data_IF_186245929414
#
_entry.id   IF_186245929414
#
_cell.length_a   1.000
_cell.length_b   1.000
_cell.length_c   1.000
_cell.angle_alpha   90.00
_cell.angle_beta   90.00
_cell.angle_gamma   90.00
#
_symmetry.space_group_name_H-M   'P 1'
#
loop_
_entity.id
_entity.type
_entity.pdbx_description
1 polymer ?
2 polymer ?
3 water ?
#
# COMPACT_ATOMS: atom_id res chain seq x y z
N UNK A 2 30.73 10.43 6.56
CA UNK A 2 29.59 11.02 5.90
C UNK A 2 28.38 10.98 6.81
N UNK A 3 27.75 12.12 7.04
CA UNK A 3 26.56 12.16 7.87
C UNK A 3 25.37 12.40 6.94
N UNK A 4 24.21 12.74 7.50
CA UNK A 4 23.00 12.99 6.70
C UNK A 4 23.01 14.35 5.99
N UNK A 5 23.91 15.23 6.44
CA UNK A 5 24.10 16.57 5.88
C UNK A 5 24.88 16.49 4.56
N UNK A 6 25.89 15.63 4.54
CA UNK A 6 26.73 15.37 3.37
C UNK A 6 25.90 14.53 2.40
N UNK A 7 25.30 13.51 2.96
CA UNK A 7 24.50 12.60 2.18
C UNK A 7 25.04 11.22 2.45
N UNK A 8 24.14 10.25 2.62
CA UNK A 8 24.54 8.89 2.88
C UNK A 8 23.91 8.02 1.79
N UNK A 9 24.51 6.87 1.48
CA UNK A 9 24.00 6.01 0.41
C UNK A 9 23.58 4.56 0.75
N UNK A 10 22.49 4.11 0.12
CA UNK A 10 21.93 2.77 0.27
C UNK A 10 21.76 2.11 -1.09
N UNK A 11 21.99 0.80 -1.16
CA UNK A 11 21.86 0.01 -2.38
C UNK A 11 20.38 -0.25 -2.51
N UNK A 12 19.87 -0.14 -3.72
CA UNK A 12 18.45 -0.34 -3.99
C UNK A 12 18.28 -0.72 -5.45
N UNK A 13 17.12 -1.28 -5.79
CA UNK A 13 16.83 -1.63 -7.19
C UNK A 13 15.63 -0.80 -7.61
N UNK A 14 15.80 -0.06 -8.69
CA UNK A 14 14.72 0.75 -9.20
C UNK A 14 13.78 -0.27 -9.82
N UNK A 15 12.49 -0.09 -9.62
CA UNK A 15 11.50 -0.99 -10.20
C UNK A 15 10.67 -0.31 -11.29
N UNK A 16 10.53 1.00 -11.18
CA UNK A 16 9.76 1.75 -12.16
C UNK A 16 9.09 2.87 -11.41
N UNK A 17 8.29 3.67 -12.12
CA UNK A 17 7.57 4.79 -11.51
C UNK A 17 6.15 4.81 -12.02
N UNK A 18 5.29 5.55 -11.33
CA UNK A 18 3.87 5.75 -11.66
C UNK A 18 3.43 7.20 -11.31
N UNK A 19 2.15 7.49 -11.45
CA UNK A 19 1.62 8.82 -11.14
C UNK A 19 0.24 8.78 -10.51
N UNK A 20 -0.27 9.93 -10.10
CA UNK A 20 -1.56 10.00 -9.46
C UNK A 20 -1.97 11.44 -9.22
N UNK A 21 -3.25 11.61 -8.90
CA UNK A 21 -3.78 12.94 -8.56
C UNK A 21 -4.09 12.75 -7.10
N UNK A 22 -3.69 13.73 -6.31
CA UNK A 22 -3.89 13.66 -4.88
C UNK A 22 -4.21 15.05 -4.39
N UNK A 23 -4.84 15.14 -3.23
CA UNK A 23 -5.17 16.45 -2.68
C UNK A 23 -3.80 17.01 -2.27
N UNK A 24 -3.72 18.28 -1.89
CA UNK A 24 -2.43 18.84 -1.50
C UNK A 24 -1.79 18.07 -0.35
N UNK A 25 -2.42 18.12 0.82
CA UNK A 25 -1.91 17.42 2.00
C UNK A 25 -2.96 16.42 2.52
N UNK A 26 -2.92 15.18 2.02
CA UNK A 26 -3.86 14.14 2.41
C UNK A 26 -3.59 13.54 3.80
N UNK A 27 -4.54 12.76 4.30
CA UNK A 27 -4.33 12.14 5.58
C UNK A 27 -3.36 11.00 5.30
N UNK A 28 -2.67 10.57 6.35
CA UNK A 28 -1.70 9.50 6.28
C UNK A 28 -2.22 8.18 5.69
N UNK A 29 -3.44 7.79 6.07
CA UNK A 29 -4.01 6.55 5.56
C UNK A 29 -4.28 6.58 4.08
N UNK A 30 -4.72 7.73 3.59
CA UNK A 30 -4.98 7.88 2.17
C UNK A 30 -3.63 7.92 1.45
N UNK A 31 -2.64 8.50 2.12
CA UNK A 31 -1.29 8.58 1.58
C UNK A 31 -0.61 7.20 1.53
N UNK A 34 -1.94 5.41 -1.53
CA UNK A 34 -1.27 5.91 -2.73
C UNK A 34 0.00 5.11 -2.99
N UNK A 35 0.81 4.98 -1.94
CA UNK A 35 2.04 4.22 -1.99
C UNK A 35 1.70 2.79 -2.45
N UNK A 36 0.80 2.15 -1.71
CA UNK A 36 0.33 0.81 -1.98
C UNK A 36 -0.15 0.67 -3.40
N UNK A 37 -0.67 1.76 -3.93
CA UNK A 37 -1.16 1.76 -5.30
C UNK A 37 0.00 1.70 -6.27
N UNK A 38 0.99 2.57 -6.08
CA UNK A 38 2.19 2.62 -6.93
C UNK A 38 2.82 1.23 -6.99
N UNK A 39 2.91 0.58 -5.83
CA UNK A 39 3.48 -0.75 -5.68
C UNK A 39 2.66 -1.77 -6.48
N UNK A 40 1.35 -1.56 -6.51
CA UNK A 40 0.44 -2.45 -7.21
C UNK A 40 0.66 -2.36 -8.70
N UNK A 41 0.66 -1.14 -9.21
CA UNK A 41 0.87 -0.92 -10.62
C UNK A 41 2.25 -1.45 -11.01
N UNK A 42 3.23 -1.24 -10.15
CA UNK A 42 4.57 -1.72 -10.44
C UNK A 42 4.58 -3.25 -10.59
N UNK A 43 4.07 -3.94 -9.58
CA UNK A 43 4.04 -5.40 -9.61
C UNK A 43 3.25 -6.03 -10.75
N UNK A 45 2.89 -4.97 -13.59
CA UNK A 45 3.72 -4.80 -14.77
C UNK A 45 4.89 -5.80 -14.81
N UNK A 46 5.36 -6.20 -13.63
CA UNK A 46 6.46 -7.15 -13.50
C UNK A 46 6.05 -8.59 -13.73
N UNK A 47 4.74 -8.81 -13.80
CA UNK A 47 4.17 -10.14 -14.03
C UNK A 47 3.62 -10.20 -15.44
N UNK A 48 3.01 -9.10 -15.89
CA UNK A 48 2.45 -8.99 -17.22
C UNK A 48 3.52 -8.56 -18.23
N UNK A 64 17.49 -3.08 -12.69
CA UNK A 64 18.93 -2.93 -12.60
C UNK A 64 19.31 -1.99 -11.44
N UNK A 65 20.29 -2.46 -10.66
CA UNK A 65 20.84 -1.84 -9.45
C UNK A 65 21.14 -0.33 -9.39
N UNK A 66 20.91 0.27 -8.22
CA UNK A 66 21.15 1.71 -7.99
C UNK A 66 21.61 2.05 -6.57
N UNK A 67 22.18 3.24 -6.42
CA UNK A 67 22.64 3.77 -5.13
C UNK A 67 21.70 4.91 -4.78
N UNK A 68 21.14 4.86 -3.58
CA UNK A 68 20.21 5.89 -3.15
C UNK A 68 20.96 6.86 -2.29
N UNK A 69 20.94 8.11 -2.73
CA UNK A 69 21.60 9.24 -2.07
C UNK A 69 20.53 10.08 -1.34
N UNK A 70 20.65 10.13 -0.03
CA UNK A 70 19.71 10.83 0.86
C UNK A 70 20.47 11.81 1.76
N UNK A 71 19.92 13.00 1.90
CA UNK A 71 20.51 13.99 2.78
C UNK A 71 19.44 15.03 3.03
N UNK A 72 19.78 16.03 3.81
CA UNK A 72 18.83 17.08 4.16
C UNK A 72 18.54 18.03 3.02
N UNK A 73 19.24 17.87 1.90
CA UNK A 73 19.07 18.78 0.77
C UNK A 73 18.46 18.22 -0.52
N UNK A 74 18.58 16.92 -0.77
CA UNK A 74 18.01 16.35 -1.99
C UNK A 74 18.08 14.84 -2.02
N UNK A 75 17.31 14.25 -2.93
CA UNK A 75 17.28 12.79 -3.14
C UNK A 75 17.93 12.50 -4.51
N UNK A 76 18.91 11.60 -4.54
CA UNK A 76 19.58 11.22 -5.78
C UNK A 76 19.64 9.71 -5.98
N UNK A 77 19.63 9.33 -7.24
CA UNK A 77 19.71 7.94 -7.60
C UNK A 77 20.82 7.90 -8.65
N UNK A 78 21.87 7.18 -8.29
CA UNK A 78 23.02 7.01 -9.14
C UNK A 78 22.93 5.55 -9.56
N UNK A 79 23.47 5.27 -10.75
CA UNK A 79 23.46 3.93 -11.29
C UNK A 79 24.60 3.18 -10.59
N UNK A 80 24.25 2.15 -9.83
CA UNK A 80 25.22 1.38 -9.06
C UNK A 80 26.59 1.14 -9.73
N UNK A 81 26.60 0.99 -11.05
CA UNK A 81 27.83 0.77 -11.79
C UNK A 81 28.55 2.07 -12.07
N UNK A 82 28.12 2.72 -13.15
CA UNK A 82 28.67 3.95 -13.66
C UNK A 82 28.66 5.15 -12.73
N UNK A 83 27.78 5.13 -11.74
CA UNK A 83 27.68 6.25 -10.80
C UNK A 83 27.23 7.53 -11.47
N UNK A 84 26.52 7.38 -12.59
CA UNK A 84 26.01 8.53 -13.33
C UNK A 84 24.71 8.89 -12.63
N UNK A 85 24.48 10.18 -12.45
CA UNK A 85 23.27 10.62 -11.78
C UNK A 85 22.08 10.28 -12.65
N UNK A 88 17.70 13.10 -9.36
CA UNK A 88 18.12 14.11 -8.42
C UNK A 88 16.88 14.96 -8.19
N UNK A 89 16.40 14.96 -6.95
CA UNK A 89 15.21 15.73 -6.61
C UNK A 89 15.43 16.56 -5.35
N UNK A 90 15.11 17.86 -5.42
CA UNK A 90 15.26 18.72 -4.25
C UNK A 90 14.29 18.17 -3.22
N UNK A 91 14.73 18.04 -1.97
CA UNK A 91 13.88 17.52 -0.93
C UNK A 91 12.53 18.25 -0.93
N UNK A 92 12.53 19.49 -1.41
CA UNK A 92 11.30 20.28 -1.46
C UNK A 92 10.21 19.64 -2.31
N UNK A 93 10.64 19.02 -3.41
CA UNK A 93 9.72 18.39 -4.32
C UNK A 93 9.23 17.02 -3.85
N UNK A 94 9.78 16.51 -2.75
CA UNK A 94 9.39 15.20 -2.22
C UNK A 94 8.36 15.43 -1.14
N UNK A 95 7.14 14.92 -1.34
CA UNK A 95 6.05 15.09 -0.38
C UNK A 95 5.86 13.98 0.66
N UNK A 96 6.09 12.72 0.28
CA UNK A 96 5.92 11.58 1.17
C UNK A 96 6.88 10.46 0.76
N UNK A 97 7.20 9.56 1.68
CA UNK A 97 8.09 8.44 1.40
C UNK A 97 7.58 7.33 2.30
N UNK A 98 7.56 6.11 1.80
CA UNK A 98 7.11 4.99 2.59
C UNK A 98 7.87 3.72 2.25
N UNK A 99 8.01 2.85 3.23
CA UNK A 99 8.64 1.55 3.04
C UNK A 99 7.50 0.53 3.17
N UNK A 100 7.26 -0.23 2.11
CA UNK A 100 6.21 -1.26 2.12
C UNK A 100 6.97 -2.55 1.98
N UNK A 101 7.26 -3.16 3.12
CA UNK A 101 8.05 -4.37 3.16
C UNK A 101 9.45 -3.93 2.79
N UNK A 102 10.02 -4.59 1.79
CA UNK A 102 11.36 -4.26 1.31
C UNK A 102 11.24 -3.25 0.17
N UNK A 103 10.03 -2.76 -0.06
CA UNK A 103 9.78 -1.79 -1.13
C UNK A 103 9.78 -0.34 -0.61
N UNK A 104 10.27 0.58 -1.43
CA UNK A 104 10.31 1.99 -1.05
C UNK A 104 9.58 2.81 -2.08
N UNK A 105 8.66 3.68 -1.61
CA UNK A 105 7.90 4.57 -2.46
C UNK A 105 8.19 6.03 -2.14
N UNK A 106 8.72 6.71 -3.16
CA UNK A 106 9.11 8.11 -3.12
C UNK A 106 8.19 8.92 -4.04
N UNK A 108 6.81 12.55 -5.46
CA UNK A 108 7.24 13.94 -5.72
C UNK A 108 6.16 14.73 -6.43
N UNK A 109 6.39 16.05 -6.55
CA UNK A 109 5.49 17.02 -7.20
C UNK A 109 5.97 17.40 -8.63
N UNK A 110 5.16 18.17 -9.38
CA UNK A 110 5.48 18.71 -10.73
C UNK A 110 5.00 18.00 -11.99
N UNK A 111 3.78 18.28 -12.45
CA UNK A 111 3.22 17.68 -13.69
C UNK A 111 1.72 17.91 -13.86
N UNK A 134 -3.79 17.54 -7.78
CA UNK A 134 -2.42 17.74 -8.34
C UNK A 134 -1.81 16.38 -8.75
N UNK A 135 -1.00 16.39 -9.80
CA UNK A 135 -0.36 15.18 -10.30
C UNK A 135 0.91 14.95 -9.48
N UNK A 137 4.33 12.25 -8.77
CA UNK A 137 5.17 11.24 -9.43
C UNK A 137 5.75 10.26 -8.40
N UNK A 138 5.56 8.97 -8.63
CA UNK A 138 6.05 7.96 -7.70
C UNK A 138 7.10 7.03 -8.24
N UNK A 139 8.27 7.04 -7.61
CA UNK A 139 9.38 6.19 -8.01
C UNK A 139 9.34 5.04 -7.02
N UNK A 140 9.51 3.82 -7.50
CA UNK A 140 9.42 2.70 -6.61
C UNK A 140 10.72 1.94 -6.64
N UNK A 141 11.25 1.65 -5.46
CA UNK A 141 12.51 0.93 -5.36
C UNK A 141 12.24 -0.31 -4.52
N UNK A 142 13.24 -1.18 -4.49
CA UNK A 142 13.18 -2.42 -3.74
C UNK A 142 14.51 -2.41 -2.97
N UNK A 143 14.47 -2.69 -1.68
CA UNK A 143 15.69 -2.71 -0.86
C UNK A 143 15.56 -3.38 0.51
N UNK A 144 16.65 -4.05 0.91
CA UNK A 144 16.75 -4.70 2.21
C UNK A 144 16.92 -3.58 3.27
N UNK A 145 17.22 -2.37 2.79
CA UNK A 145 17.39 -1.22 3.64
C UNK A 145 16.23 -0.24 3.49
N UNK A 146 15.07 -0.74 3.09
CA UNK A 146 13.88 0.08 2.89
C UNK A 146 13.47 0.86 4.14
N UNK A 147 13.50 0.16 5.28
CA UNK A 147 13.16 0.74 6.56
C UNK A 147 14.17 1.82 6.91
N UNK A 148 15.47 1.57 6.73
CA UNK A 148 16.51 2.57 7.04
C UNK A 148 16.45 3.75 6.09
N UNK A 149 16.05 3.51 4.84
CA UNK A 149 15.94 4.57 3.82
C UNK A 149 14.84 5.55 4.24
N UNK A 150 13.67 5.03 4.59
CA UNK A 150 12.55 5.85 5.04
C UNK A 150 12.91 6.66 6.28
N UNK A 151 13.47 5.97 7.26
CA UNK A 151 13.89 6.63 8.47
C UNK A 151 14.72 7.84 8.04
N UNK A 152 15.77 7.56 7.26
CA UNK A 152 16.70 8.58 6.76
C UNK A 152 16.07 9.76 6.05
N UNK A 153 15.03 9.51 5.27
CA UNK A 153 14.34 10.57 4.54
C UNK A 153 13.46 11.36 5.51
N UNK A 154 12.81 10.67 6.42
CA UNK A 154 11.97 11.36 7.40
C UNK A 154 12.78 12.29 8.28
N UNK A 155 13.98 11.86 8.61
CA UNK A 155 14.85 12.66 9.44
C UNK A 155 15.33 13.83 8.61
N UNK A 156 15.56 13.59 7.32
CA UNK A 156 15.97 14.65 6.40
C UNK A 156 14.86 15.69 6.41
N UNK A 157 13.63 15.18 6.35
CA UNK A 157 12.43 16.00 6.37
C UNK A 157 12.45 16.92 7.58
N UNK A 158 12.54 16.31 8.76
CA UNK A 158 12.59 17.03 10.02
C UNK A 158 13.62 18.17 10.00
N UNK A 159 14.86 17.82 9.67
CA UNK A 159 15.94 18.80 9.59
C UNK A 159 15.58 20.00 8.71
N UNK A 160 15.10 19.71 7.50
CA UNK A 160 14.73 20.75 6.53
C UNK A 160 13.50 21.60 6.91
N UNK A 161 12.54 21.01 7.60
CA UNK A 161 11.32 21.74 8.00
C UNK A 161 11.52 22.67 9.20
N UNK A 162 12.40 22.28 10.13
CA UNK A 162 12.69 23.11 11.29
C UNK A 162 13.59 24.28 10.88
N UNK A 163 14.51 24.02 9.93
CA UNK A 163 15.39 25.05 9.38
C UNK A 163 14.49 26.16 8.86
N UNK A 164 13.51 25.73 8.07
CA UNK A 164 12.49 26.55 7.42
C UNK A 164 11.67 27.37 8.44
N UNK A 165 11.34 26.76 9.56
CA UNK A 165 10.57 27.42 10.58
C UNK A 165 11.34 28.56 11.27
N UNK A 166 12.53 28.25 11.76
CA UNK A 166 13.36 29.23 12.47
C UNK A 166 13.90 30.35 11.56
N UNK B 1 5.08 5.26 6.51
CA UNK B 1 5.92 6.18 5.71
C UNK B 1 5.75 7.55 6.30
N UNK B 2 6.49 8.54 5.80
CA UNK B 2 6.43 9.90 6.33
C UNK B 2 6.05 10.99 5.32
N UNK B 3 5.50 12.07 5.85
CA UNK B 3 5.11 13.22 5.04
C UNK B 3 6.13 14.34 5.26
N UNK B 4 6.56 14.99 4.18
CA UNK B 4 7.50 16.10 4.24
C UNK B 4 6.66 17.32 4.62
N UNK B 5 6.80 17.85 5.83
CA UNK B 5 6.03 19.00 6.27
C UNK B 5 6.30 20.28 5.47
N UNK B 6 7.52 20.39 4.95
CA UNK B 6 7.97 21.56 4.17
C UNK B 6 7.32 21.66 2.77
N UNK B 7 7.18 20.52 2.11
CA UNK B 7 6.61 20.42 0.77
C UNK B 7 5.39 21.33 0.45
N UNK B 8 4.51 21.55 1.42
CA UNK B 8 3.32 22.39 1.22
C UNK B 8 3.49 23.90 0.83
N UNK B 9 4.48 24.57 1.44
CA UNK B 9 4.71 25.98 1.16
C UNK B 9 5.49 26.19 -0.15
N UNK B 10 5.37 25.29 -1.11
CA UNK B 10 6.08 25.45 -2.39
C UNK B 10 5.21 25.10 -3.61
N UNK C 8 -5.77 0.21 -7.02
CA UNK C 8 -4.92 -0.87 -6.46
C UNK C 8 -5.53 -2.21 -6.88
N UNK C 9 -4.72 -3.01 -7.59
CA UNK C 9 -5.10 -4.31 -8.11
C UNK C 9 -3.99 -5.31 -7.82
N UNK C 10 -4.35 -6.47 -7.29
CA UNK C 10 -3.37 -7.49 -7.00
C UNK C 10 -3.85 -8.77 -7.65
N UNK C 11 -2.95 -9.75 -7.81
CA UNK C 11 -3.27 -11.03 -8.42
C UNK C 11 -3.24 -12.12 -7.36
N UNK C 12 -4.20 -13.04 -7.46
CA UNK C 12 -4.30 -14.17 -6.53
C UNK C 12 -5.07 -15.31 -7.19
N UNK C 13 -5.09 -16.47 -6.54
CA UNK C 13 -5.82 -17.62 -7.07
C UNK C 13 -7.05 -17.88 -6.24
N UNK C 14 -8.23 -17.84 -6.84
CA UNK C 14 -9.42 -18.10 -6.07
C UNK C 14 -9.44 -19.57 -5.69
N UNK C 15 -9.37 -19.83 -4.39
CA UNK C 15 -9.36 -21.18 -3.86
C UNK C 15 -10.75 -21.72 -3.57
N UNK C 16 -11.46 -21.05 -2.67
CA UNK C 16 -12.80 -21.49 -2.29
C UNK C 16 -13.50 -20.53 -1.34
N UNK C 17 -14.64 -20.96 -0.82
CA UNK C 17 -15.44 -20.15 0.08
C UNK C 17 -16.26 -21.02 1.01
N UNK C 18 -16.50 -20.50 2.20
CA UNK C 18 -17.26 -21.18 3.22
C UNK C 18 -18.32 -20.21 3.67
N UNK C 19 -19.24 -20.67 4.50
CA UNK C 19 -20.30 -19.82 4.99
C UNK C 19 -20.51 -19.92 6.50
N UNK C 20 -21.00 -18.81 7.05
CA UNK C 20 -21.28 -18.65 8.45
C UNK C 20 -22.67 -18.08 8.51
N UNK C 21 -23.37 -18.33 9.61
CA UNK C 21 -24.73 -17.80 9.81
C UNK C 21 -24.69 -16.84 10.99
N UNK C 29 -11.37 -12.08 18.52
CA UNK C 29 -10.63 -13.34 18.84
C UNK C 29 -11.38 -14.50 18.24
N UNK C 30 -12.70 -14.37 18.19
CA UNK C 30 -13.58 -15.40 17.61
C UNK C 30 -13.51 -15.34 16.09
N UNK C 31 -13.47 -14.10 15.59
CA UNK C 31 -13.39 -13.82 14.15
C UNK C 31 -12.05 -14.27 13.56
N UNK C 34 -12.56 -17.83 13.15
CA UNK C 34 -13.42 -18.07 11.99
C UNK C 34 -12.67 -17.98 10.67
N UNK C 35 -11.68 -17.09 10.64
CA UNK C 35 -10.87 -16.94 9.45
C UNK C 35 -10.06 -18.24 9.31
N UNK C 36 -9.58 -18.72 10.45
CA UNK C 36 -8.79 -19.92 10.48
C UNK C 36 -9.58 -21.12 9.96
N UNK C 37 -10.74 -21.38 10.57
CA UNK C 37 -11.61 -22.51 10.21
C UNK C 37 -11.87 -22.47 8.72
N UNK C 38 -12.03 -21.28 8.18
CA UNK C 38 -12.28 -21.10 6.76
C UNK C 38 -11.06 -21.54 5.95
N UNK C 39 -9.86 -21.19 6.38
CA UNK C 39 -8.67 -21.58 5.65
C UNK C 39 -8.55 -23.11 5.60
N UNK C 40 -8.68 -23.75 6.76
CA UNK C 40 -8.59 -25.20 6.86
C UNK C 40 -9.62 -25.82 5.99
N UNK C 41 -10.85 -25.36 6.11
CA UNK C 41 -11.92 -25.91 5.33
C UNK C 41 -11.51 -25.95 3.85
N UNK C 42 -11.01 -24.82 3.36
CA UNK C 42 -10.60 -24.72 1.98
C UNK C 42 -9.43 -25.65 1.68
N UNK C 43 -8.49 -25.72 2.61
CA UNK C 43 -7.32 -26.58 2.45
C UNK C 43 -7.74 -28.05 2.28
N UNK C 45 -10.47 -29.02 1.13
CA UNK C 45 -11.18 -29.02 -0.14
C UNK C 45 -10.17 -29.33 -1.24
N UNK C 46 -9.09 -28.54 -1.27
CA UNK C 46 -8.04 -28.69 -2.25
C UNK C 46 -7.44 -30.09 -2.28
N UNK C 47 -7.02 -30.57 -1.11
CA UNK C 47 -6.39 -31.88 -0.99
C UNK C 47 -7.30 -33.05 -1.36
N UNK C 48 -8.59 -32.80 -1.52
CA UNK C 48 -9.55 -33.84 -1.89
C UNK C 48 -9.82 -33.85 -3.40
N UNK C 49 -9.60 -32.71 -4.03
CA UNK C 49 -9.83 -32.53 -5.47
C UNK C 49 -8.54 -32.76 -6.26
N UNK C 64 -8.76 -21.12 -9.53
CA UNK C 64 -8.67 -20.34 -10.80
C UNK C 64 -8.02 -18.98 -10.52
N UNK C 65 -7.30 -18.46 -11.51
CA UNK C 65 -6.58 -17.20 -11.39
C UNK C 65 -7.44 -15.95 -11.49
N UNK C 66 -7.34 -15.10 -10.47
CA UNK C 66 -8.11 -13.84 -10.41
C UNK C 66 -7.23 -12.63 -10.09
N UNK C 67 -7.82 -11.45 -10.23
CA UNK C 67 -7.15 -10.16 -9.93
C UNK C 67 -8.11 -9.39 -9.01
N UNK C 68 -7.59 -8.85 -7.92
CA UNK C 68 -8.41 -8.10 -6.95
C UNK C 68 -8.27 -6.56 -6.94
N UNK C 69 -9.38 -5.89 -7.24
CA UNK C 69 -9.47 -4.45 -7.29
C UNK C 69 -9.87 -3.96 -5.88
N UNK C 70 -8.94 -3.34 -5.16
CA UNK C 70 -9.23 -2.82 -3.83
C UNK C 70 -9.51 -1.34 -3.98
N UNK C 71 -10.55 -0.86 -3.29
CA UNK C 71 -10.98 0.55 -3.33
C UNK C 71 -11.70 0.92 -2.02
N UNK C 72 -11.87 2.22 -1.78
CA UNK C 72 -12.57 2.65 -0.59
C UNK C 72 -14.04 2.31 -0.75
N UNK C 73 -14.52 2.30 -1.98
CA UNK C 73 -15.91 2.03 -2.23
C UNK C 73 -16.23 0.52 -2.17
N UNK C 74 -15.35 -0.31 -2.73
CA UNK C 74 -15.61 -1.75 -2.76
C UNK C 74 -14.38 -2.62 -2.98
N UNK C 75 -14.61 -3.93 -3.08
CA UNK C 75 -13.58 -4.92 -3.37
C UNK C 75 -14.18 -5.75 -4.50
N UNK C 76 -13.50 -5.70 -5.65
CA UNK C 76 -13.93 -6.39 -6.86
C UNK C 76 -12.96 -7.49 -7.28
N UNK C 77 -13.39 -8.74 -7.17
CA UNK C 77 -12.56 -9.86 -7.57
C UNK C 77 -13.01 -10.35 -8.94
N UNK C 78 -12.09 -10.32 -9.91
CA UNK C 78 -12.40 -10.74 -11.27
C UNK C 78 -11.62 -11.94 -11.76
N UNK C 79 -12.18 -12.57 -12.78
CA UNK C 79 -11.59 -13.73 -13.45
C UNK C 79 -10.54 -13.15 -14.41
N UNK C 80 -9.28 -13.46 -14.14
CA UNK C 80 -8.13 -12.96 -14.88
C UNK C 80 -8.10 -12.94 -16.41
N UNK C 81 -8.35 -14.09 -17.05
CA UNK C 81 -8.31 -14.15 -18.52
C UNK C 81 -9.55 -13.55 -19.19
N UNK C 82 -10.68 -13.59 -18.48
CA UNK C 82 -11.94 -13.09 -19.01
C UNK C 82 -12.22 -11.61 -18.71
N UNK C 83 -11.98 -11.23 -17.45
CA UNK C 83 -12.20 -9.89 -16.90
C UNK C 83 -13.68 -9.72 -16.48
N UNK C 84 -14.33 -10.84 -16.16
CA UNK C 84 -15.72 -10.84 -15.72
C UNK C 84 -15.72 -10.77 -14.19
N UNK C 85 -16.57 -9.92 -13.64
CA UNK C 85 -16.68 -9.75 -12.18
C UNK C 85 -17.21 -11.01 -11.50
N UNK C 88 -18.59 -8.82 -6.28
CA UNK C 88 -18.49 -7.36 -6.15
C UNK C 88 -19.08 -6.95 -4.81
N UNK C 89 -18.18 -6.75 -3.86
CA UNK C 89 -18.57 -6.42 -2.51
C UNK C 89 -18.43 -4.97 -2.08
N UNK C 90 -19.56 -4.36 -1.71
CA UNK C 90 -19.51 -2.97 -1.26
C UNK C 90 -18.81 -2.96 0.11
N UNK C 91 -17.61 -2.40 0.14
CA UNK C 91 -16.78 -2.32 1.34
C UNK C 91 -17.53 -2.39 2.67
N UNK C 92 -18.63 -1.66 2.77
CA UNK C 92 -19.45 -1.61 3.98
C UNK C 92 -19.96 -2.97 4.47
N UNK C 93 -20.12 -3.90 3.54
CA UNK C 93 -20.60 -5.26 3.84
C UNK C 93 -19.45 -6.25 4.18
N UNK C 94 -18.22 -5.77 4.13
CA UNK C 94 -17.08 -6.60 4.43
C UNK C 94 -16.68 -6.20 5.83
N UNK C 95 -16.37 -7.19 6.65
CA UNK C 95 -15.99 -6.95 8.03
C UNK C 95 -14.56 -7.34 8.33
N UNK C 96 -14.15 -8.51 7.87
CA UNK C 96 -12.81 -9.02 8.16
C UNK C 96 -11.96 -9.47 6.97
N UNK C 97 -10.66 -9.23 7.11
CA UNK C 97 -9.68 -9.64 6.12
C UNK C 97 -8.53 -10.17 6.97
N UNK C 98 -7.93 -11.26 6.52
CA UNK C 98 -6.83 -11.86 7.25
C UNK C 98 -5.80 -12.41 6.30
N UNK C 99 -4.54 -12.33 6.70
CA UNK C 99 -3.48 -12.89 5.91
C UNK C 99 -2.92 -14.00 6.79
N UNK C 100 -3.18 -15.23 6.37
CA UNK C 100 -2.73 -16.41 7.08
C UNK C 100 -1.68 -17.04 6.15
N UNK C 101 -0.43 -16.64 6.35
CA UNK C 101 0.64 -17.12 5.52
C UNK C 101 0.47 -16.48 4.15
N UNK C 102 0.48 -17.32 3.13
CA UNK C 102 0.33 -16.84 1.77
C UNK C 102 -1.14 -16.87 1.37
N UNK C 103 -2.01 -17.11 2.35
CA UNK C 103 -3.46 -17.19 2.12
C UNK C 103 -4.17 -15.91 2.55
N UNK C 104 -5.35 -15.65 1.97
CA UNK C 104 -6.14 -14.48 2.29
C UNK C 104 -7.62 -14.84 2.48
N UNK C 105 -8.17 -14.40 3.61
CA UNK C 105 -9.57 -14.63 3.99
C UNK C 105 -10.34 -13.32 3.93
N UNK C 106 -11.30 -13.26 3.02
CA UNK C 106 -12.16 -12.10 2.85
C UNK C 106 -13.57 -12.45 3.34
N UNK C 108 -17.31 -11.33 4.30
CA UNK C 108 -18.34 -10.37 3.97
C UNK C 108 -19.74 -10.93 4.23
N UNK C 109 -20.66 -10.03 4.53
CA UNK C 109 -22.04 -10.37 4.83
C UNK C 109 -22.92 -10.74 3.63
N UNK C 110 -24.13 -11.14 3.96
CA UNK C 110 -25.17 -11.52 3.01
C UNK C 110 -24.82 -12.25 1.74
N UNK C 111 -24.59 -13.56 1.91
CA UNK C 111 -24.28 -14.49 0.83
C UNK C 111 -23.94 -15.88 1.40
N UNK C 134 -23.93 -13.71 10.59
CA UNK C 134 -25.17 -13.00 10.15
C UNK C 134 -25.44 -13.23 8.65
N UNK C 135 -25.26 -14.47 8.22
CA UNK C 135 -25.41 -14.86 6.81
C UNK C 135 -24.26 -14.17 6.10
N UNK C 137 -20.13 -14.82 4.25
CA UNK C 137 -19.40 -15.71 3.39
C UNK C 137 -17.92 -15.40 3.56
N UNK C 138 -17.08 -16.40 3.37
CA UNK C 138 -15.64 -16.24 3.47
C UNK C 138 -14.97 -16.73 2.22
N UNK C 139 -14.38 -15.81 1.47
CA UNK C 139 -13.66 -16.20 0.25
C UNK C 139 -12.18 -16.40 0.66
N UNK C 140 -11.59 -17.49 0.19
CA UNK C 140 -10.19 -17.80 0.50
C UNK C 140 -9.37 -17.74 -0.78
N UNK C 141 -8.30 -16.95 -0.77
CA UNK C 141 -7.41 -16.79 -1.94
C UNK C 141 -5.97 -17.02 -1.54
N UNK C 142 -5.22 -17.63 -2.43
CA UNK C 142 -3.82 -17.88 -2.19
C UNK C 142 -3.11 -16.79 -3.00
N UNK C 143 -2.22 -16.04 -2.35
CA UNK C 143 -1.49 -15.00 -3.05
C UNK C 143 -0.03 -14.82 -2.68
N UNK C 144 0.70 -14.40 -3.70
CA UNK C 144 2.12 -14.15 -3.58
C UNK C 144 2.23 -13.05 -2.52
N UNK C 145 1.33 -12.07 -2.57
CA UNK C 145 1.37 -11.00 -1.59
C UNK C 145 0.10 -10.86 -0.76
N UNK C 146 -0.18 -11.90 0.00
CA UNK C 146 -1.34 -11.95 0.87
C UNK C 146 -1.31 -10.86 1.97
N UNK C 147 -0.14 -10.63 2.56
CA UNK C 147 0.04 -9.64 3.63
C UNK C 147 -0.18 -8.23 3.07
N UNK C 148 0.33 -7.98 1.87
CA UNK C 148 0.18 -6.68 1.23
C UNK C 148 -1.28 -6.46 0.90
N UNK C 149 -1.94 -7.51 0.42
CA UNK C 149 -3.34 -7.43 0.09
C UNK C 149 -4.18 -7.10 1.34
N UNK C 150 -3.97 -7.82 2.44
CA UNK C 150 -4.71 -7.55 3.66
C UNK C 150 -4.41 -6.13 4.20
N UNK C 151 -3.13 -5.70 4.14
CA UNK C 151 -2.74 -4.38 4.62
C UNK C 151 -3.46 -3.32 3.81
N UNK C 152 -3.59 -3.56 2.50
CA UNK C 152 -4.26 -2.62 1.61
C UNK C 152 -5.76 -2.54 1.87
N UNK C 153 -6.39 -3.66 2.17
CA UNK C 153 -7.82 -3.61 2.43
C UNK C 153 -8.03 -2.88 3.75
N UNK C 154 -7.12 -3.10 4.69
CA UNK C 154 -7.21 -2.43 5.96
C UNK C 154 -7.13 -0.93 5.82
N UNK C 155 -6.35 -0.46 4.86
CA UNK C 155 -6.19 0.98 4.61
C UNK C 155 -7.50 1.50 4.02
N UNK C 156 -8.07 0.70 3.13
CA UNK C 156 -9.36 1.03 2.52
C UNK C 156 -10.38 1.21 3.66
N UNK C 157 -10.33 0.32 4.63
CA UNK C 157 -11.23 0.35 5.79
C UNK C 157 -11.08 1.66 6.53
N UNK C 158 -9.83 2.02 6.77
CA UNK C 158 -9.43 3.23 7.50
C UNK C 158 -9.91 4.48 6.81
N UNK C 159 -9.75 4.53 5.49
CA UNK C 159 -10.18 5.69 4.70
C UNK C 159 -11.70 5.79 4.60
N UNK C 160 -12.35 4.69 4.21
CA UNK C 160 -13.80 4.67 4.10
C UNK C 160 -14.48 4.96 5.46
N UNK C 161 -13.82 4.59 6.55
CA UNK C 161 -14.37 4.81 7.88
C UNK C 161 -14.32 6.29 8.17
N UNK C 162 -13.26 6.94 7.69
CA UNK C 162 -13.07 8.36 7.89
C UNK C 162 -14.19 9.04 7.16
N UNK C 163 -14.47 8.54 5.96
CA UNK C 163 -15.50 9.10 5.11
C UNK C 163 -16.85 8.80 5.72
N UNK C 164 -16.92 7.70 6.47
CA UNK C 164 -18.15 7.33 7.13
C UNK C 164 -18.49 8.36 8.22
N UNK C 165 -17.54 8.59 9.12
CA UNK C 165 -17.73 9.57 10.17
C UNK C 165 -18.10 10.94 9.58
N UNK C 166 -17.41 11.36 8.52
CA UNK C 166 -17.70 12.65 7.90
C UNK C 166 -19.16 12.73 7.42
N UNK C 167 -19.69 11.63 6.91
CA UNK C 167 -21.08 11.64 6.43
C UNK C 167 -22.07 11.85 7.55
N UNK C 168 -21.78 11.27 8.71
CA UNK C 168 -22.61 11.34 9.91
C UNK C 168 -22.31 12.59 10.76
N UNK C 169 -21.80 13.63 10.12
CA UNK C 169 -21.49 14.87 10.81
C UNK C 169 -20.32 14.82 11.80
N UNK C 170 -19.59 13.70 11.83
CA UNK C 170 -18.46 13.53 12.74
C UNK C 170 -17.13 13.80 12.03
N UNK C 171 -16.30 14.60 12.68
CA UNK C 171 -14.98 14.97 12.16
C UNK C 171 -14.00 13.90 12.59
N UNK C 172 -13.45 13.19 11.60
CA UNK C 172 -12.49 12.11 11.80
C UNK C 172 -11.04 12.65 11.90
N UNK D 1 -5.05 -9.85 11.53
CA UNK D 1 -6.42 -9.68 10.97
C UNK D 1 -6.90 -8.26 11.14
N UNK D 2 -7.65 -7.75 10.15
CA UNK D 2 -8.19 -6.37 10.17
C UNK D 2 -9.70 -6.33 10.16
N UNK D 3 -10.25 -5.58 11.11
CA UNK D 3 -11.68 -5.39 11.26
C UNK D 3 -12.06 -4.03 10.70
N UNK D 4 -13.13 -4.02 9.92
CA UNK D 4 -13.66 -2.82 9.31
C UNK D 4 -14.68 -2.20 10.26
N UNK D 5 -14.31 -1.10 10.91
CA UNK D 5 -15.16 -0.39 11.86
C UNK D 5 -16.47 0.07 11.26
N UNK D 6 -16.52 0.14 9.93
CA UNK D 6 -17.74 0.56 9.25
C UNK D 6 -18.79 -0.57 9.08
N UNK D 7 -18.34 -1.83 9.04
CA UNK D 7 -19.27 -2.94 8.88
C UNK D 7 -20.39 -2.98 9.93
N UNK D 8 -20.03 -2.86 11.21
CA UNK D 8 -21.00 -2.89 12.30
C UNK D 8 -22.06 -1.80 12.30
N UNK D 9 -21.83 -0.72 11.55
CA UNK D 9 -22.78 0.40 11.47
C UNK D 9 -23.92 0.12 10.47
N UNK D 10 -23.78 -0.91 9.66
CA UNK D 10 -24.80 -1.23 8.69
C UNK D 10 -25.25 -2.68 8.89
#
# INVERSE_FOLDING_TARGET
XEDLIDGIIFAANYLGSTQLLSDKTPSKNVRXXQAQEAVSRIKXAQKLAKSRKKAPEGESQPXTEVDLFILTQRIKVLNADTQETXXDHPLRTISYIADIGNIVVLXARRRIPRSNSQENVEASHPSQDGKRQYKXICHVFESEDAQLIAQSIGQAFSVAYQEFLRANGINP
GYENPTYKFF
XEDLIDGIIFAANYLGSTQLLSDKTPSKNVRXXQAQEAVSRIKXAQKLAKSRKKAPEGESQPXTEVDLFILTQRIKVLNADTQETXXDHPLRTISYIADIGNIVVLXARRRIPRSNSQENVEASHPSQDGKRQYKXICHVFESEDAQLIAQSIGQAFSVAYQEFLRANGINP
GYENPTYKFF
#
